data_IF_278728250268
#
_entry.id   IF_278728250268
#
_cell.length_a   1.000
_cell.length_b   1.000
_cell.length_c   1.000
_cell.angle_alpha   90.00
_cell.angle_beta   90.00
_cell.angle_gamma   90.00
#
_symmetry.space_group_name_H-M   'P 1'
#
loop_
_entity.id
_entity.type
_entity.pdbx_description
1 polymer ?
#
# COMPACT_ATOMS: atom_id res chain seq x y z
N UNK A 1 -14.90 36.14 7.84
CA UNK A 1 -13.45 36.15 8.12
C UNK A 1 -12.96 36.44 9.74
N UNK A 2 -12.07 35.53 10.29
CA UNK A 2 -11.46 36.40 11.90
C UNK A 2 -11.31 37.88 12.05
N UNK A 3 -11.32 38.43 12.67
CA UNK A 3 -10.52 40.03 12.76
C UNK A 3 -8.99 39.77 12.34
N UNK A 4 -8.49 38.69 13.22
CA UNK A 4 -6.92 38.24 13.32
C UNK A 4 -6.47 38.08 11.46
N UNK A 5 -7.06 37.10 11.13
CA UNK A 5 -6.81 36.84 9.72
C UNK A 5 -6.88 38.15 8.90
N UNK A 6 -7.90 38.90 8.76
CA UNK A 6 -7.66 40.30 8.06
C UNK A 6 -6.54 40.81 8.34
N UNK A 7 -6.34 41.18 9.71
CA UNK A 7 -5.14 41.66 10.31
C UNK A 7 -3.52 41.63 9.62
N UNK A 8 -3.71 40.36 9.87
CA UNK A 8 -2.62 39.39 9.16
C UNK A 8 -2.70 39.80 7.42
N UNK A 9 -3.54 39.91 6.68
CA UNK A 9 -3.64 40.09 5.09
C UNK A 9 -3.48 41.42 5.38
N UNK A 10 -3.57 42.27 5.77
CA UNK A 10 -3.25 43.78 5.57
C UNK A 10 -2.08 44.35 5.93
N UNK A 11 -1.26 43.86 6.96
CA UNK A 11 0.03 43.95 7.46
C UNK A 11 0.96 42.96 6.58
N UNK A 12 0.63 42.15 6.01
CA UNK A 12 1.67 40.98 4.74
C UNK A 12 1.60 41.83 3.57
N UNK A 13 0.78 42.71 3.54
CA UNK A 13 0.60 43.26 1.84
C UNK A 13 0.61 44.77 1.88
N UNK A 14 0.52 45.28 2.77
CA UNK A 14 0.83 47.07 2.86
C UNK A 14 1.83 47.57 2.50
N UNK A 15 1.97 48.53 1.88
CA UNK A 15 3.13 49.27 1.84
C UNK A 15 3.64 50.29 2.66
N UNK A 16 4.92 50.39 2.87
CA UNK A 16 5.16 51.44 3.90
C UNK A 16 5.49 52.52 2.86
N UNK A 17 5.85 52.27 1.90
CA UNK A 17 5.96 53.50 0.82
C UNK A 17 4.39 54.92 0.93
N UNK A 18 5.23 55.72 1.13
CA UNK A 18 4.44 57.10 1.75
C UNK A 18 3.21 57.59 0.69
N UNK A 19 3.74 57.54 -1.03
CA UNK A 19 2.81 57.57 -2.43
C UNK A 19 1.43 57.06 -2.12
N UNK A 20 1.83 55.11 -1.77
CA UNK A 20 0.77 54.29 -1.66
C UNK A 20 -0.41 54.65 -0.44
N UNK A 21 0.50 54.92 0.72
CA UNK A 21 -0.67 55.28 2.01
C UNK A 21 -1.62 56.66 1.52
N UNK A 22 -1.20 57.50 0.79
CA UNK A 22 -1.95 58.44 0.33
C UNK A 22 -3.07 58.08 -0.99
N UNK A 23 -2.68 57.48 -1.64
CA UNK A 23 -3.51 56.76 -2.45
C UNK A 23 -4.80 55.79 -2.42
N UNK A 24 -4.15 54.86 -1.64
CA UNK A 24 -5.49 53.49 -0.81
C UNK A 24 -5.89 53.91 0.34
N UNK A 25 -5.47 54.21 1.50
CA UNK A 25 -5.46 54.06 2.94
C UNK A 25 -4.65 54.18 3.69
N UNK A 26 -4.49 54.81 5.07
CA UNK A 26 -3.93 54.75 6.16
C UNK A 26 -2.91 53.60 6.06
N UNK A 27 -2.98 52.49 5.81
CA UNK A 27 -2.19 51.16 5.72
C UNK A 27 -1.42 50.88 4.73
N UNK A 28 -1.51 51.74 3.52
CA UNK A 28 -0.97 51.73 2.03
C UNK A 28 -1.52 50.33 1.62
N UNK A 29 -2.47 49.75 1.84
CA UNK A 29 -3.31 48.60 1.24
C UNK A 29 -4.22 48.81 0.16
N UNK A 30 -4.06 47.98 -0.65
CA UNK A 30 -4.54 47.93 -2.21
C UNK A 30 -4.99 46.17 -2.52
N UNK A 31 -6.15 45.77 -2.59
CA UNK A 31 -6.74 44.32 -2.83
C UNK A 31 -5.88 43.97 -3.91
N UNK A 32 -6.00 44.98 -5.03
CA UNK A 32 -5.25 44.50 -6.16
C UNK A 32 -4.04 43.96 -6.19
N UNK A 33 -3.12 44.93 -5.72
CA UNK A 33 -1.76 44.42 -5.77
C UNK A 33 -1.62 43.18 -4.17
N UNK A 34 -2.26 43.18 -3.33
CA UNK A 34 -2.59 42.12 -2.57
C UNK A 34 -2.76 40.60 -3.44
N UNK A 35 -3.33 40.80 -4.39
CA UNK A 35 -3.68 39.68 -5.47
C UNK A 35 -2.76 38.87 -5.89
N UNK A 36 -1.89 40.50 -7.02
CA UNK A 36 -1.06 40.25 -7.36
C UNK A 36 0.16 39.81 -6.42
N UNK A 37 0.46 40.16 -5.72
CA UNK A 37 1.64 39.61 -4.33
C UNK A 37 1.08 37.95 -4.53
N UNK A 38 -0.06 37.78 -3.75
CA UNK A 38 -0.34 36.42 -3.83
C UNK A 38 -0.16 35.37 -4.89
N UNK A 39 -0.57 35.83 -5.78
CA UNK A 39 0.14 35.28 -7.41
C UNK A 39 1.23 34.84 -7.81
N UNK A 40 2.00 36.07 -7.26
CA UNK A 40 3.48 36.02 -7.52
C UNK A 40 4.15 35.09 -6.40
N UNK A 41 3.77 35.28 -5.36
CA UNK A 41 4.39 34.48 -3.97
C UNK A 41 3.80 32.81 -4.63
N UNK A 42 2.72 32.85 -5.36
CA UNK A 42 2.29 31.21 -5.12
C UNK A 42 3.38 30.66 -6.46
N UNK A 43 3.60 31.66 -7.64
CA UNK A 43 4.17 31.19 -8.32
C UNK A 43 5.68 30.59 -7.89
N UNK A 44 6.28 31.66 -7.12
CA UNK A 44 7.55 31.46 -6.54
C UNK A 44 7.68 30.32 -5.62
N UNK A 45 6.53 29.85 -4.97
CA UNK A 45 6.43 29.01 -4.22
C UNK A 45 6.58 27.73 -4.67
N UNK A 46 6.00 27.96 -5.99
CA UNK A 46 5.74 26.35 -6.88
C UNK A 46 7.19 25.75 -6.96
N UNK A 47 6.95 24.63 -6.16
CA UNK A 47 8.22 23.39 -6.40
C UNK A 47 8.54 23.36 -7.73
N UNK A 48 9.61 23.17 -8.13
CA UNK A 48 9.93 23.20 -9.71
C UNK A 48 9.40 21.88 -9.80
N UNK A 49 8.42 21.98 -11.15
CA UNK A 49 7.68 20.93 -11.88
C UNK A 49 8.24 19.92 -12.18
N UNK A 50 8.12 18.77 -12.05
CA UNK A 50 8.71 17.48 -12.49
C UNK A 50 8.93 17.80 -13.93
N UNK A 51 10.10 17.78 -14.23
CA UNK A 51 10.50 18.33 -15.79
C UNK A 51 10.90 16.58 -16.32
N UNK A 52 10.50 16.28 -18.04
CA UNK A 52 11.40 15.25 -18.65
C UNK A 52 12.86 15.75 -18.61
N UNK A 53 13.36 14.33 -18.93
CA UNK A 53 14.91 14.49 -18.34
C UNK A 53 15.79 14.49 -17.12
N UNK A 54 14.72 14.97 -16.00
CA UNK A 54 15.61 15.38 -14.69
C UNK A 54 15.61 13.96 -14.16
N UNK A 55 16.90 13.88 -13.35
CA UNK A 55 16.75 12.55 -12.51
C UNK A 55 15.57 12.02 -11.73
N UNK A 56 14.87 12.97 -11.09
CA UNK A 56 14.13 13.00 -10.42
C UNK A 56 12.44 12.29 -11.46
N UNK A 57 12.36 12.69 -12.22
CA UNK A 57 11.54 12.09 -13.45
C UNK A 57 11.75 11.05 -13.90
N UNK A 58 13.26 10.36 -14.35
CA UNK A 58 13.27 8.82 -15.11
C UNK A 58 13.63 8.25 -13.46
N UNK A 59 13.52 7.75 -12.61
CA UNK A 59 13.73 7.37 -10.88
C UNK A 59 11.69 7.09 -11.04
N UNK A 60 11.07 8.23 -11.38
CA UNK A 60 9.85 8.00 -10.91
C UNK A 60 9.21 6.82 -12.09
N UNK A 61 9.45 7.19 -13.47
CA UNK A 61 9.51 6.25 -14.20
C UNK A 61 9.79 4.88 -14.05
N UNK A 62 11.04 4.87 -14.01
CA UNK A 62 11.52 3.52 -13.66
C UNK A 62 11.08 2.82 -12.58
N UNK A 63 10.59 3.84 -10.94
CA UNK A 63 9.68 2.61 -10.47
C UNK A 63 8.66 2.55 -10.81
N UNK A 64 7.52 3.31 -11.36
CA UNK A 64 6.38 3.05 -11.93
C UNK A 64 6.38 1.78 -12.87
N UNK A 65 7.96 1.92 -14.05
CA UNK A 65 7.23 0.79 -14.43
C UNK A 65 7.67 -1.07 -13.59
N UNK A 66 7.96 -0.52 -13.10
CA UNK A 66 8.79 -1.62 -11.77
C UNK A 66 7.70 -2.07 -10.72
N UNK A 67 6.33 -1.69 -10.42
CA UNK A 67 5.54 -1.58 -10.37
C UNK A 67 5.33 -0.98 -8.68
N UNK A 68 6.29 -0.05 -8.58
CA UNK A 68 6.16 0.39 -7.00
C UNK A 68 5.53 1.43 -6.92
N UNK A 69 4.55 1.53 -6.04
CA UNK A 69 3.56 3.02 -5.35
C UNK A 69 4.27 3.64 -5.34
N UNK A 70 3.63 5.18 -5.66
CA UNK A 70 4.15 6.43 -5.12
C UNK A 70 4.69 6.61 -4.09
N UNK A 71 4.40 5.99 -2.90
CA UNK A 71 4.86 5.76 -2.30
C UNK A 71 6.05 5.38 -1.70
N UNK A 72 6.32 4.31 -2.14
CA UNK A 72 7.58 3.62 -2.12
C UNK A 72 8.79 4.21 -3.04
N UNK A 73 8.12 4.93 -4.12
CA UNK A 73 9.37 5.81 -4.60
C UNK A 73 9.92 6.81 -3.89
N UNK A 74 8.65 7.62 -3.67
CA UNK A 74 9.53 8.59 -2.50
C UNK A 74 10.04 8.38 -1.46
N UNK A 75 9.89 7.01 -0.77
CA UNK A 75 10.59 6.41 0.24
C UNK A 75 11.88 6.10 -0.14
N UNK A 76 12.10 5.40 -0.93
CA UNK A 76 13.09 4.70 -1.51
C UNK A 76 14.07 6.12 -2.12
N UNK A 77 13.51 6.92 -2.60
CA UNK A 77 14.75 8.12 -3.48
C UNK A 77 15.15 8.93 -1.81
N UNK A 78 14.43 9.58 -1.03
CA UNK A 78 14.58 9.91 0.06
C UNK A 78 16.02 9.14 1.23
N UNK A 79 15.74 8.34 0.93
CA UNK A 79 16.87 6.80 1.10
C UNK A 79 18.07 7.16 0.51
N UNK A 80 17.92 6.96 -1.14
CA UNK A 80 18.93 6.97 -1.58
C UNK A 80 19.72 8.46 -2.29
N UNK A 81 18.49 9.24 -1.78
CA UNK A 81 19.47 10.22 -1.94
C UNK A 81 18.85 11.66 -1.11
N UNK A 82 19.28 11.29 0.09
CA UNK A 82 19.48 12.05 1.42
C UNK A 82 19.55 13.57 0.70
N UNK A 83 20.48 13.95 0.47
CA UNK A 83 21.19 15.74 -0.50
C UNK A 83 19.87 15.96 -1.14
N UNK A 84 18.97 15.14 -1.80
CA UNK A 84 18.12 16.09 -2.64
C UNK A 84 16.35 16.00 -2.41
N UNK A 85 16.15 16.95 -2.70
CA UNK A 85 14.83 17.60 -2.63
C UNK A 85 13.64 15.89 -2.48
N UNK A 86 13.16 16.24 -1.16
CA UNK A 86 12.22 15.05 -1.14
C UNK A 86 11.02 14.77 -2.47
N UNK A 87 10.83 13.55 -3.14
CA UNK A 87 9.27 13.95 -3.80
C UNK A 87 8.11 13.83 -3.37
N UNK A 88 7.41 14.08 -3.78
CA UNK A 88 5.95 14.53 -3.54
C UNK A 88 5.15 13.56 -4.09
N UNK A 89 4.53 12.49 -2.92
CA UNK A 89 3.23 11.42 -3.63
C UNK A 89 2.30 11.89 -3.99
N UNK A 90 1.31 13.13 -4.03
CA UNK A 90 0.24 13.42 -4.50
C UNK A 90 0.98 14.15 -5.55
N UNK A 91 2.40 14.38 -6.12
CA UNK A 91 2.37 14.98 -7.37
C UNK A 91 2.42 14.02 -8.11
N UNK A 92 2.88 12.60 -7.72
CA UNK A 92 3.56 11.84 -8.80
C UNK A 92 1.87 11.39 -9.36
N UNK A 93 0.77 10.99 -8.02
CA UNK A 93 -0.46 11.07 -8.26
C UNK A 93 -1.26 11.64 -9.70
N UNK A 94 -0.96 12.96 -9.52
CA UNK A 94 -1.41 14.62 -10.03
C UNK A 94 -0.74 13.94 -11.00
N UNK A 95 0.08 13.81 -11.92
CA UNK A 95 0.86 14.06 -12.82
C UNK A 95 0.79 12.15 -14.22
N UNK A 96 0.12 11.50 -12.71
CA UNK A 96 -0.03 10.06 -13.37
C UNK A 96 -1.74 10.22 -13.99
N UNK A 97 -2.45 10.78 -13.16
CA UNK A 97 -4.33 11.27 -13.61
C UNK A 97 -4.05 12.07 -14.51
N UNK A 98 -3.01 12.82 -15.07
CA UNK A 98 -3.51 14.02 -15.88
C UNK A 98 -2.59 13.39 -16.89
N UNK A 99 -1.54 11.72 -17.30
CA UNK A 99 -1.33 11.57 -18.36
C UNK A 99 0.31 11.96 -18.80
N UNK A 100 0.54 12.97 -17.68
CA UNK A 100 2.23 13.57 -17.81
C UNK A 100 3.69 12.44 -18.04
N UNK A 101 3.33 11.02 -17.66
CA UNK A 101 4.43 9.97 -17.78
C UNK A 101 4.12 9.34 -18.75
N UNK A 102 4.99 9.37 -19.79
CA UNK A 102 4.57 8.35 -21.11
C UNK A 102 4.50 7.33 -20.92
N UNK A 103 3.95 6.50 -21.62
CA UNK A 103 3.32 5.33 -21.39
C UNK A 103 3.35 4.56 -19.35
N UNK A 104 2.65 5.51 -19.04
CA UNK A 104 2.37 4.94 -17.68
C UNK A 104 0.57 5.87 -17.65
N UNK A 105 0.14 4.86 -16.92
CA UNK A 105 -1.75 5.03 -16.84
C UNK A 105 -2.04 4.60 -14.83
N UNK A 106 -2.84 5.11 -14.86
CA UNK A 106 -3.37 4.87 -13.24
C UNK A 106 -3.69 3.27 -13.61
N UNK A 107 -4.36 3.05 -14.35
CA UNK A 107 -5.11 1.57 -15.02
C UNK A 107 -4.10 0.28 -14.75
N UNK A 108 -3.03 0.68 -15.21
CA UNK A 108 -1.96 -0.15 -15.33
C UNK A 108 -1.02 -0.20 -14.24
N UNK A 109 -0.42 0.44 -14.07
CA UNK A 109 0.64 1.10 -12.48
C UNK A 109 0.23 1.15 -11.18
N UNK A 110 -0.78 1.84 -11.25
CA UNK A 110 -1.35 1.96 -9.67
C UNK A 110 -2.67 1.19 -9.33
N UNK A 111 -2.54 -0.03 -7.67
CA UNK A 111 -2.41 -0.76 -7.01
C UNK A 111 -4.29 -0.66 -7.28
N UNK A 112 -4.81 0.35 -7.00
CA UNK A 112 -6.67 0.55 -7.13
C UNK A 112 -6.94 0.61 -8.52
N UNK A 113 -5.84 0.80 -9.49
CA UNK A 113 -6.51 1.10 -10.93
C UNK A 113 -7.08 2.14 -10.88
N UNK A 114 -6.97 3.71 -10.47
CA UNK A 114 -7.93 4.68 -10.10
C UNK A 114 -9.23 4.71 -9.17
N UNK A 115 -9.26 3.50 -8.93
CA UNK A 115 -10.69 3.34 -7.81
C UNK A 115 -11.12 4.10 -7.11
N UNK A 116 -11.67 4.25 -6.34
CA UNK A 116 -12.08 4.50 -4.77
C UNK A 116 -12.27 2.82 -4.31
N UNK A 117 -11.58 3.71 -2.78
CA UNK A 117 -12.10 2.93 -1.53
C UNK A 117 -13.42 2.33 -1.53
N UNK A 118 -14.05 1.20 -1.59
CA UNK A 118 -15.84 0.96 -0.75
C UNK A 118 -15.15 -0.83 0.06
N UNK A 119 -15.98 -0.10 1.19
CA UNK A 119 -16.17 -1.14 2.19
C UNK A 119 -17.40 -1.66 2.30
N UNK A 120 -17.42 -3.60 2.26
CA UNK A 120 -18.00 -4.24 2.60
C UNK A 120 -18.29 -5.35 3.61
N UNK A 121 -19.47 -5.93 3.94
CA UNK A 121 -19.47 -6.69 5.00
C UNK A 121 -19.45 -7.84 4.31
N UNK A 122 -18.82 -9.05 5.22
CA UNK A 122 -18.65 -10.38 5.12
C UNK A 122 -19.22 -11.41 5.46
N UNK A 123 -19.93 -12.77 5.46
CA UNK A 123 -20.08 -13.36 6.47
C UNK A 123 -19.68 -14.71 6.26
N UNK A 124 -19.23 -15.53 7.43
CA UNK A 124 -18.14 -16.36 7.79
C UNK A 124 -19.22 -17.75 8.10
N UNK A 125 -18.41 -18.82 7.86
CA UNK A 125 -18.41 -20.40 8.70
C UNK A 125 -16.88 -20.02 9.14
N UNK A 126 -17.02 -20.96 10.55
CA UNK A 126 -15.97 -21.16 11.71
C UNK A 126 -15.70 -21.92 11.57
N UNK A 127 -14.45 -22.70 11.98
CA UNK A 127 -13.88 -23.49 12.66
C UNK A 127 -13.67 -22.91 13.59
N UNK A 128 -13.81 -24.53 14.94
CA UNK A 128 -13.53 -24.36 16.07
C UNK A 128 -11.59 -23.89 16.25
N UNK A 129 -10.84 -22.74 16.75
CA UNK A 129 -10.00 -23.20 16.59
C UNK A 129 -9.06 -22.72 18.24
N UNK A 130 -8.11 -23.70 17.84
CA UNK A 130 -7.13 -24.15 19.72
C UNK A 130 -6.88 -23.03 20.23
N UNK A 131 -6.40 -22.01 19.38
CA UNK A 131 -5.72 -20.40 19.54
C UNK A 131 -6.52 -19.26 19.12
N UNK A 132 -6.67 -18.28 19.44
CA UNK A 132 -6.66 -16.49 18.93
C UNK A 132 -5.79 -15.64 18.88
N UNK A 133 -6.44 -14.92 17.80
CA UNK A 133 -5.03 -13.65 17.62
C UNK A 133 -5.08 -12.91 18.86
N UNK A 134 -5.57 -12.56 19.51
CA UNK A 134 -5.81 -12.40 20.96
C UNK A 134 -4.75 -12.69 21.91
N UNK A 135 -4.69 -14.12 21.89
CA UNK A 135 -3.68 -14.79 23.08
C UNK A 135 -2.02 -14.92 21.71
N UNK A 136 -1.92 -13.82 21.00
CA UNK A 136 -0.37 -13.68 20.63
C UNK A 136 0.34 -13.61 21.80
N UNK A 137 1.99 -14.02 22.08
CA UNK A 137 3.12 -13.17 22.51
C UNK A 137 3.21 -11.81 22.13
N UNK A 138 4.09 -11.15 23.20
CA UNK A 138 3.88 -9.72 22.89
C UNK A 138 5.20 -9.31 21.81
N UNK A 139 5.94 -10.74 21.26
CA UNK A 139 6.88 -10.67 20.23
C UNK A 139 6.44 -10.66 18.73
N UNK A 140 5.26 -11.57 18.60
CA UNK A 140 4.59 -11.70 17.59
C UNK A 140 3.47 -9.85 17.30
N UNK A 141 2.47 -9.97 18.11
CA UNK A 141 2.36 -8.32 18.22
C UNK A 141 2.58 -7.45 18.01
N UNK A 142 4.03 -7.47 18.31
CA UNK A 142 4.63 -6.04 18.31
C UNK A 142 6.03 -6.33 17.00
N UNK A 143 5.79 -7.59 16.15
CA UNK A 143 6.36 -7.63 15.11
C UNK A 143 7.73 -8.17 15.04
N UNK A 144 8.17 -8.43 15.91
CA UNK A 144 9.76 -7.93 16.54
C UNK A 144 10.83 -9.22 15.75
N UNK A 145 10.27 -10.21 15.54
CA UNK A 145 10.77 -11.42 14.86
C UNK A 145 10.32 -11.63 13.92
N UNK A 146 11.71 -12.55 12.94
CA UNK A 146 11.10 -13.13 11.55
C UNK A 146 10.49 -14.34 11.69
N UNK A 147 9.70 -14.73 11.28
CA UNK A 147 9.00 -16.09 11.20
C UNK A 147 7.73 -16.35 11.38
N UNK A 148 7.28 -14.93 12.02
CA UNK A 148 5.51 -14.74 12.35
C UNK A 148 4.66 -14.54 11.06
N UNK A 149 4.39 -15.76 10.20
CA UNK A 149 3.55 -15.50 9.33
C UNK A 149 1.50 -15.39 8.84
N UNK A 150 1.34 -14.90 8.01
CA UNK A 150 0.04 -14.45 8.07
C UNK A 150 -0.64 -15.44 6.70
N UNK A 151 -1.42 -16.23 6.41
CA UNK A 151 -1.90 -17.02 5.59
C UNK A 151 -3.02 -16.18 5.39
N UNK A 152 -3.64 -16.51 4.11
CA UNK A 152 -4.62 -16.08 3.79
C UNK A 152 -4.87 -17.19 1.71
N UNK A 153 -6.14 -16.82 1.46
CA UNK A 153 -5.93 -17.82 -0.01
C UNK A 153 -6.91 -16.52 -0.74
N UNK A 154 -6.47 -16.26 -2.07
CA UNK A 154 -6.64 -15.23 -3.14
C UNK A 154 -7.72 -16.51 -3.79
N UNK A 155 -8.79 -16.19 -4.09
CA UNK A 155 -9.94 -16.93 -4.58
C UNK A 155 -10.04 -16.29 -6.33
N UNK A 156 -10.32 -16.78 -7.00
CA UNK A 156 -10.45 -16.84 -8.64
C UNK A 156 -11.67 -16.45 -9.23
N UNK A 157 -12.08 -17.44 -8.21
CA UNK A 157 -14.07 -18.00 -8.41
C UNK A 157 -14.52 -19.13 -8.67
N UNK A 158 -15.58 -19.93 -8.77
CA UNK A 158 -15.89 -21.38 -8.90
C UNK A 158 -14.94 -21.62 -10.34
N UNK A 159 -14.60 -23.24 -10.25
CA UNK A 159 -13.50 -23.56 -11.04
C UNK A 159 -12.43 -22.93 -11.56
N UNK A 160 -11.90 -21.78 -11.07
CA UNK A 160 -10.95 -20.78 -11.35
C UNK A 160 -9.45 -21.21 -10.59
N UNK A 161 -9.39 -22.00 -9.83
CA UNK A 161 -8.27 -21.93 -9.06
C UNK A 161 -8.55 -20.73 -7.98
N UNK A 162 -7.23 -21.23 -6.90
CA UNK A 162 -6.98 -20.69 -6.01
C UNK A 162 -5.35 -20.23 -5.90
N UNK A 163 -5.25 -19.14 -5.36
CA UNK A 163 -3.40 -18.78 -4.69
C UNK A 163 -3.35 -18.54 -3.04
N UNK A 164 -2.64 -19.45 -2.63
CA UNK A 164 -2.08 -19.31 -1.15
C UNK A 164 -0.95 -17.84 -1.41
N UNK A 165 -1.35 -17.16 -0.26
CA UNK A 165 -0.23 -16.38 0.49
C UNK A 165 -0.01 -16.18 2.12
N UNK A 166 1.08 -16.13 2.11
CA UNK A 166 1.65 -16.02 3.62
C UNK A 166 2.63 -15.08 3.43
N UNK A 167 2.73 -14.01 4.47
CA UNK A 167 2.99 -12.94 4.68
C UNK A 167 3.70 -12.76 5.89
N UNK A 168 5.00 -12.44 5.89
CA UNK A 168 5.53 -12.81 7.38
C UNK A 168 5.70 -10.91 7.91
N UNK A 169 5.07 -11.18 8.98
CA UNK A 169 4.70 -9.97 9.64
C UNK A 169 5.61 -8.86 10.22
N UNK A 170 7.11 -9.35 10.29
CA UNK A 170 7.86 -8.20 9.97
C UNK A 170 8.59 -7.53 8.68
N UNK A 171 9.15 -8.59 8.33
CA UNK A 171 9.84 -8.71 6.92
C UNK A 171 8.75 -7.81 5.86
N UNK A 172 7.81 -8.46 5.96
CA UNK A 172 6.87 -7.90 4.79
C UNK A 172 6.96 -9.26 3.66
N UNK A 173 8.22 -10.26 3.96
CA UNK A 173 8.17 -11.24 2.41
C UNK A 173 7.16 -11.85 2.16
N UNK A 174 6.47 -11.97 1.24
CA UNK A 174 5.86 -12.39 0.72
C UNK A 174 6.23 -13.88 0.03
N UNK A 175 5.08 -15.31 0.40
CA UNK A 175 5.24 -16.24 -0.44
C UNK A 175 3.97 -16.43 -0.96
N UNK A 176 4.05 -17.06 -2.36
CA UNK A 176 2.81 -17.46 -2.90
C UNK A 176 2.84 -19.06 -3.84
N UNK A 177 1.75 -19.25 -3.73
CA UNK A 177 1.71 -20.66 -4.39
C UNK A 177 0.27 -21.21 -4.84
N UNK A 178 0.19 -21.81 -6.16
CA UNK A 178 -0.97 -22.34 -6.67
C UNK A 178 -1.57 -23.59 -6.11
N UNK A 179 -2.70 -23.21 -5.87
CA UNK A 179 -3.54 -24.43 -5.39
C UNK A 179 -4.44 -24.95 -6.13
N UNK A 180 -4.63 -26.28 -6.44
CA UNK A 180 -5.27 -27.07 -7.30
C UNK A 180 -6.91 -27.18 -7.25
N UNK A 181 -6.88 -27.35 -5.57
CA UNK A 181 -8.39 -26.77 -5.11
C UNK A 181 -8.24 -26.69 -3.93
N UNK A 182 -9.53 -26.26 -3.78
CA UNK A 182 -9.68 -25.93 -2.18
C UNK A 182 -10.24 -26.89 -0.71
N UNK A 183 -8.90 -27.88 -0.93
CA UNK A 183 -9.14 -28.71 -0.29
C UNK A 183 -8.02 -28.58 1.11
N UNK A 184 -8.52 -28.69 2.22
CA UNK A 184 -7.33 -28.52 3.79
C UNK A 184 -5.96 -29.11 3.13
N UNK A 185 -5.97 -30.13 2.68
CA UNK A 185 -4.91 -31.21 2.84
C UNK A 185 -4.49 -30.68 2.07
N UNK A 186 -4.61 -29.83 0.60
CA UNK A 186 -3.80 -29.09 -0.55
C UNK A 186 -3.32 -28.14 0.13
N UNK A 187 -4.41 -27.52 0.39
CA UNK A 187 -3.84 -25.96 1.60
C UNK A 187 -2.38 -26.56 2.15
N UNK A 188 -2.77 -27.39 3.23
CA UNK A 188 -1.61 -27.43 4.35
C UNK A 188 -0.32 -28.30 3.46
N UNK A 189 -0.46 -28.87 2.19
CA UNK A 189 0.78 -29.69 1.35
C UNK A 189 1.96 -28.18 0.62
N UNK A 190 0.61 -27.06 0.24
CA UNK A 190 1.18 -25.43 -0.54
C UNK A 190 1.96 -25.39 0.95
N UNK A 191 1.31 -24.46 2.04
CA UNK A 191 1.96 -23.83 3.37
C UNK A 191 3.17 -24.56 3.28
N UNK A 192 3.49 -25.95 3.68
CA UNK A 192 4.11 -26.51 3.97
C UNK A 192 5.62 -26.24 2.94
N UNK A 193 5.13 -26.52 1.83
CA UNK A 193 6.04 -26.49 0.55
C UNK A 193 6.84 -25.19 0.70
N UNK A 194 6.23 -24.00 0.74
CA UNK A 194 6.29 -22.71 0.67
C UNK A 194 7.28 -22.16 1.72
N UNK A 195 6.60 -22.79 3.06
CA UNK A 195 7.57 -22.35 4.16
C UNK A 195 8.89 -23.14 4.69
N UNK A 196 9.39 -24.37 3.74
CA UNK A 196 10.25 -25.07 3.45
C UNK A 196 11.68 -24.00 3.89
N UNK A 197 12.63 -24.52 5.03
CA UNK A 197 13.76 -24.05 4.65
C UNK A 197 13.87 -21.92 5.19
N UNK A 198 12.49 -22.05 5.30
CA UNK A 198 12.42 -20.63 6.05
C UNK A 198 12.31 -20.56 7.39
N UNK A 199 12.18 -19.34 8.13
CA UNK A 199 12.11 -19.56 9.45
C UNK A 199 10.40 -19.18 9.99
N UNK A 200 10.07 -20.49 10.42
CA UNK A 200 8.65 -20.34 10.81
C UNK A 200 9.11 -20.16 12.30
N UNK A 201 7.91 -19.74 13.14
CA UNK A 201 7.64 -19.23 14.88
C UNK A 201 6.00 -19.09 14.91
N UNK A 202 5.48 -18.97 13.76
CA UNK A 202 4.22 -18.74 14.08
C UNK A 202 3.50 -18.92 13.18
N UNK A 203 2.25 -18.97 12.82
CA UNK A 203 1.02 -19.02 11.18
C UNK A 203 -0.02 -18.41 12.16
N UNK A 204 -0.68 -17.34 11.06
CA UNK A 204 -2.00 -16.90 11.68
C UNK A 204 -3.33 -16.96 10.09
N UNK A 205 -4.08 -17.64 10.47
CA UNK A 205 -5.10 -17.77 9.85
C UNK A 205 -6.28 -17.42 9.76
N UNK A 206 -6.94 -17.29 9.08
CA UNK A 206 -8.67 -16.98 8.78
C UNK A 206 -9.32 -18.24 9.45
N UNK A 207 -10.63 -17.92 9.88
CA UNK A 207 -11.70 -19.45 10.18
C UNK A 207 -12.11 -19.90 8.82
N UNK A 208 -11.73 -19.85 7.87
CA UNK A 208 -11.76 -20.67 6.47
C UNK A 208 -11.24 -21.64 6.35
N UNK A 209 -12.54 -22.97 6.04
CA UNK A 209 -12.74 -24.37 6.03
C UNK A 209 -11.40 -24.84 4.85
N UNK A 210 -10.59 -24.06 4.08
CA UNK A 210 -9.64 -24.63 3.86
C UNK A 210 -8.34 -24.46 5.24
N UNK A 211 -8.86 -24.48 5.74
CA UNK A 211 -7.51 -23.94 7.15
C UNK A 211 -7.61 -25.37 7.98
N UNK A 212 -8.90 -26.10 8.05
CA UNK A 212 -9.36 -27.23 8.68
C UNK A 212 -8.70 -28.40 9.60
N UNK A 213 -7.12 -28.14 8.34
CA UNK A 213 -6.12 -29.61 8.87
C UNK A 213 -4.98 -28.53 9.65
N UNK A 214 -5.85 -27.74 10.02
CA UNK A 214 -4.13 -26.37 10.51
C UNK A 214 -3.05 -27.42 12.07
N UNK A 215 -3.93 -28.53 12.76
CA UNK A 215 -3.49 -29.53 13.41
C UNK A 215 -2.11 -30.32 13.08
N UNK A 216 -2.06 -30.56 11.72
CA UNK A 216 -1.41 -31.20 11.06
C UNK A 216 -0.99 -30.29 10.22
N UNK A 217 -1.06 -28.97 10.37
CA UNK A 217 0.38 -27.81 9.96
C UNK A 217 0.96 -27.80 10.86
N UNK A 218 0.58 -27.84 12.27
CA UNK A 218 1.26 -27.57 13.33
C UNK A 218 1.90 -28.82 13.66
N UNK A 219 2.05 -29.65 13.20
CA UNK A 219 2.98 -30.96 13.24
C UNK A 219 3.91 -30.53 12.90
N UNK A 220 3.49 -30.86 10.88
CA UNK A 220 4.79 -30.59 10.07
C UNK A 220 5.47 -29.22 9.94
N UNK A 221 5.00 -27.96 10.68
CA UNK A 221 5.99 -26.98 11.06
C UNK A 221 6.37 -26.95 12.11
N UNK A 222 6.43 -27.73 13.42
CA UNK A 222 6.85 -27.77 14.56
C UNK A 222 6.25 -26.15 15.02
N UNK A 223 5.24 -25.68 14.98
CA UNK A 223 5.06 -24.42 15.36
C UNK A 223 3.29 -24.17 15.75
N UNK A 224 3.09 -22.89 15.90
CA UNK A 224 1.69 -22.76 16.49
C UNK A 224 0.99 -21.78 15.49
N UNK A 225 -0.46 -22.54 15.60
CA UNK A 225 -1.54 -21.95 14.77
C UNK A 225 -2.50 -20.76 15.43
N UNK A 226 -2.77 -19.49 14.88
CA UNK A 226 -3.19 -18.80 15.44
C UNK A 226 -4.15 -18.39 14.24
N UNK A 227 -5.91 -18.38 14.99
CA UNK A 227 -6.78 -17.56 14.16
C UNK A 227 -7.48 -16.21 14.54
N UNK A 228 -8.16 -15.63 13.47
CA UNK A 228 -8.58 -14.31 13.58
C UNK A 228 -10.07 -14.43 14.22
N UNK A 229 -10.35 -13.94 15.16
CA UNK A 229 -11.55 -14.48 15.78
C UNK A 229 -12.87 -13.57 14.56
N UNK A 230 -13.95 -13.53 14.55
CA UNK A 230 -14.96 -13.72 13.71
C UNK A 230 -15.23 -12.02 13.66
N UNK A 231 -15.27 -11.81 12.31
CA UNK A 231 -15.63 -9.93 12.34
C UNK A 231 -14.74 -9.41 12.84
N UNK A 232 -13.00 -9.56 12.76
CA UNK A 232 -12.41 -9.01 13.20
C UNK A 232 -11.45 -9.02 11.86
N UNK A 233 -12.01 -7.99 10.79
CA UNK A 233 -10.67 -7.93 9.92
C UNK A 233 -9.56 -7.21 10.20
N UNK A 234 -9.34 -6.36 10.94
CA UNK A 234 -8.11 -5.74 11.75
C UNK A 234 -7.04 -6.50 11.63
N UNK A 235 -7.59 -7.45 12.79
CA UNK A 235 -6.54 -8.28 13.07
C UNK A 235 -5.22 -8.84 11.98
N UNK A 236 -5.96 -9.32 10.74
CA UNK A 236 -5.10 -9.58 9.72
C UNK A 236 -4.93 -8.52 8.90
N UNK A 237 -4.44 -6.89 9.22
CA UNK A 237 -4.37 -5.54 8.35
C UNK A 237 -2.80 -5.88 7.16
N UNK A 238 -2.11 -7.20 7.44
CA UNK A 238 -0.74 -7.49 7.10
C UNK A 238 -1.39 -7.99 5.19
N UNK A 239 -2.29 -8.97 5.48
CA UNK A 239 -2.03 -9.84 4.56
C UNK A 239 -3.36 -8.83 3.68
N UNK A 240 -4.59 -8.19 4.13
CA UNK A 240 -5.50 -7.23 3.32
C UNK A 240 -4.47 -6.45 2.67
N UNK A 241 -3.54 -5.75 3.25
CA UNK A 241 -2.87 -4.85 2.31
C UNK A 241 -1.66 -5.52 1.50
N UNK A 242 -1.79 -6.88 1.59
CA UNK A 242 -0.86 -7.70 0.43
C UNK A 242 -1.11 -8.30 -0.27
N UNK A 243 -2.50 -8.91 0.15
CA UNK A 243 -3.39 -9.48 -0.95
C UNK A 243 -4.36 -8.06 -1.99
N UNK A 244 -4.60 -7.30 -1.50
CA UNK A 244 -4.87 -5.22 -2.54
C UNK A 244 -3.82 -5.64 -3.42
N UNK A 245 -2.16 -5.32 -3.39
CA UNK A 245 -1.18 -5.65 -4.29
C UNK A 245 -1.00 -7.04 -5.09
N UNK A 246 -1.45 -8.35 -4.61
CA UNK A 246 -1.33 -9.34 -5.57
C UNK A 246 -3.06 -9.50 -6.22
N UNK A 247 -3.85 -8.62 -5.78
CA UNK A 247 -4.78 -8.26 -6.27
C UNK A 247 -4.60 -7.86 -7.99
N UNK A 248 -3.57 -6.48 -7.67
CA UNK A 248 -3.11 -5.60 -8.84
C UNK A 248 -2.95 -6.72 -9.94
N UNK A 249 -1.99 -7.36 -9.90
CA UNK A 249 -1.48 -8.68 -10.84
C UNK A 249 -2.59 -9.50 -11.05
N UNK A 250 -3.10 -9.81 -10.36
CA UNK A 250 -5.11 -11.16 -10.10
C UNK A 250 -5.82 -10.69 -9.76
N UNK A 251 -6.55 -9.68 -10.67
CA UNK A 251 -7.87 -8.60 -10.21
C UNK A 251 -8.68 -10.05 -10.08
N UNK A 252 -10.11 -9.97 -9.59
CA UNK A 252 -10.89 -10.60 -9.04
C UNK A 252 -11.32 -11.20 -10.09
N UNK A 253 -11.75 -12.67 -10.35
CA UNK A 253 -12.48 -13.03 -11.49
C UNK A 253 -11.45 -14.06 -11.88
N UNK A 254 -10.04 -13.77 -12.16
CA UNK A 254 -9.07 -14.00 -12.63
C UNK A 254 -8.72 -15.60 -12.45
N UNK A 255 -7.96 -16.37 -13.72
CA UNK A 255 -8.48 -17.61 -13.41
C UNK A 255 -6.96 -18.52 -13.57
N UNK A 256 -6.78 -18.96 -12.14
CA UNK A 256 -5.50 -19.09 -11.43
C UNK A 256 -4.61 -20.41 -12.65
N UNK A 257 -5.81 -21.11 -13.32
CA UNK A 257 -5.59 -22.50 -13.76
C UNK A 257 -4.62 -22.20 -15.30
N UNK A 258 -4.56 -20.83 -15.78
CA UNK A 258 -3.92 -20.08 -16.74
C UNK A 258 -2.46 -19.83 -16.54
N UNK A 259 -2.51 -19.69 -14.92
CA UNK A 259 -0.61 -19.41 -14.64
C UNK A 259 0.16 -20.69 -14.30
N UNK A 260 1.37 -20.41 -14.65
CA UNK A 260 2.37 -21.28 -13.48
C UNK A 260 3.00 -21.05 -12.88
N UNK A 261 3.73 -22.49 -11.76
CA UNK A 261 4.26 -21.83 -10.61
C UNK A 261 5.12 -20.60 -10.73
N UNK A 262 6.16 -20.49 -12.21
CA UNK A 262 7.06 -19.46 -12.94
C UNK A 262 6.64 -18.49 -12.89
N UNK A 263 5.46 -18.10 -13.08
CA UNK A 263 4.26 -16.71 -13.23
C UNK A 263 3.72 -16.10 -12.16
N UNK A 264 4.09 -17.22 -10.94
CA UNK A 264 3.24 -16.88 -9.56
C UNK A 264 4.84 -16.32 -8.77
N UNK A 265 5.69 -17.07 -8.88
CA UNK A 265 7.48 -16.91 -8.87
C UNK A 265 7.87 -15.15 -9.28
N UNK A 266 7.89 -15.19 -10.63
CA UNK A 266 8.05 -13.56 -11.17
C UNK A 266 6.97 -12.44 -10.27
N UNK A 267 5.68 -13.10 -10.25
CA UNK A 267 5.26 -11.54 -9.58
C UNK A 267 5.09 -11.51 -8.23
N UNK A 268 5.96 -12.70 -7.33
CA UNK A 268 6.07 -12.78 -5.75
C UNK A 268 7.53 -11.85 -5.94
N UNK A 269 8.73 -12.53 -7.29
CA UNK A 269 9.76 -11.44 -6.74
C UNK A 269 9.49 -9.68 -7.17
N UNK A 270 8.39 -9.28 -7.81
CA UNK A 270 8.49 -8.01 -8.18
C UNK A 270 7.59 -7.28 -6.47
N UNK A 271 7.16 -7.98 -6.10
CA UNK A 271 6.46 -7.45 -4.98
C UNK A 271 7.47 -7.46 -3.58
N UNK A 272 7.79 -8.53 -3.32
CA UNK A 272 9.02 -8.45 -2.50
C UNK A 272 10.31 -7.75 -3.00
#
# INVERSE_FOLDING_TARGET
RHPSTIGREVKRNSSKHPQYRKLYNRYGYNHWRASNLYIRRRREQKHQALNPGTPEWEYIIAGLQHYWSPEMICGRWHKEFPERKPLCVSTIYRYIRLGRFPKITAKQHLRRRGKRIQTRNANYNSIQPDRIIPEWPDEISNRIRIGDWEGDTVYGGVGKGLLVTLVDRKSRHLKMGLLASRTAEDTRKVIVKLLRGLPVKSVSLDNGSEFSEFRKLEEHLHTLVYFAEPHKPWQRGTNENTNDIVRFFFPKGFDFRTVTDEDVQFVEDLIN
#
